data_IF_890145360678
#
_entry.id   IF_890145360678
#
_cell.length_a   1.000
_cell.length_b   1.000
_cell.length_c   1.000
_cell.angle_alpha   90.00
_cell.angle_beta   90.00
_cell.angle_gamma   90.00
#
_symmetry.space_group_name_H-M   'P 1'
#
loop_
_entity.id
_entity.type
_entity.pdbx_description
1 polymer ?
#
# COMPACT_ATOMS: atom_id res chain seq x y z
N UNK A 1 -29.30 -0.88 -27.28
CA UNK A 1 -28.42 -0.76 -26.72
C UNK A 1 -27.53 -1.32 -27.14
N UNK A 2 -26.56 -1.40 -27.60
CA UNK A 2 -25.23 -2.19 -28.27
C UNK A 2 -23.93 -2.17 -26.82
N UNK A 3 -24.34 -3.72 -26.43
CA UNK A 3 -23.64 -4.30 -25.45
C UNK A 3 -21.88 -4.65 -26.55
N UNK A 4 -20.94 -3.83 -26.36
CA UNK A 4 -19.69 -4.16 -26.56
C UNK A 4 -19.74 -5.58 -26.05
N UNK A 5 -19.03 -6.81 -26.68
CA UNK A 5 -18.71 -8.04 -25.97
C UNK A 5 -16.95 -7.25 -25.14
N UNK A 6 -17.22 -8.76 -24.44
CA UNK A 6 -15.63 -8.88 -23.24
C UNK A 6 -14.64 -8.39 -24.01
N UNK A 7 -14.33 -9.55 -25.09
CA UNK A 7 -13.32 -9.42 -26.33
C UNK A 7 -13.29 -7.88 -27.18
N UNK A 8 -14.37 -7.23 -27.23
CA UNK A 8 -13.65 -6.15 -27.86
C UNK A 8 -13.48 -4.85 -26.93
N UNK A 9 -13.66 -5.07 -25.94
CA UNK A 9 -13.21 -4.29 -24.64
C UNK A 9 -11.98 -4.24 -23.95
N UNK A 10 -11.39 -6.16 -24.08
CA UNK A 10 -10.03 -5.95 -24.19
C UNK A 10 -9.26 -5.88 -24.95
N UNK A 11 -9.48 -6.27 -26.63
CA UNK A 11 -8.56 -5.81 -27.58
C UNK A 11 -8.27 -4.37 -27.27
N UNK A 12 -9.19 -3.31 -27.08
CA UNK A 12 -9.01 -2.22 -27.24
C UNK A 12 -7.68 -1.70 -25.70
N UNK A 13 -8.24 -2.11 -24.62
CA UNK A 13 -7.53 -1.48 -23.15
C UNK A 13 -6.05 -2.91 -22.93
N UNK A 14 -6.20 -3.92 -23.76
CA UNK A 14 -5.45 -5.07 -22.81
C UNK A 14 -3.83 -4.07 -23.92
N UNK A 15 -3.87 -3.47 -24.90
CA UNK A 15 -2.65 -2.87 -25.21
C UNK A 15 -2.11 -2.28 -24.35
N UNK A 16 -3.10 -0.96 -24.09
CA UNK A 16 -3.00 0.34 -23.18
C UNK A 16 -2.84 -0.47 -21.60
N UNK A 17 -3.01 -0.96 -21.31
CA UNK A 17 -2.83 -1.80 -19.92
C UNK A 17 -0.87 -2.56 -19.53
N UNK A 18 -1.12 -2.53 -21.12
CA UNK A 18 0.33 -3.63 -20.97
C UNK A 18 1.53 -2.83 -21.15
N UNK A 19 1.08 -1.53 -21.98
CA UNK A 19 2.08 -0.23 -21.82
C UNK A 19 2.14 0.44 -21.11
N UNK A 20 0.91 0.65 -20.18
CA UNK A 20 1.29 1.46 -18.84
C UNK A 20 2.12 0.73 -17.73
N UNK A 21 1.61 -0.94 -17.52
CA UNK A 21 2.54 -1.41 -16.60
C UNK A 21 4.15 -1.47 -17.47
N UNK A 22 4.26 -1.56 -18.34
CA UNK A 22 5.67 -1.64 -18.85
C UNK A 22 6.37 -0.41 -18.52
N UNK A 23 5.72 0.67 -18.88
CA UNK A 23 6.02 2.47 -18.17
C UNK A 23 6.07 2.58 -16.70
N UNK A 24 4.92 1.80 -15.65
CA UNK A 24 5.30 1.94 -14.78
C UNK A 24 6.25 1.23 -14.11
N UNK A 25 6.99 -0.03 -14.53
CA UNK A 25 8.20 -1.10 -13.99
C UNK A 25 9.47 0.29 -14.48
N UNK A 26 9.42 0.72 -15.69
CA UNK A 26 10.50 0.96 -16.10
C UNK A 26 10.96 2.71 -15.00
N UNK A 27 9.31 3.60 -14.64
CA UNK A 27 9.85 4.43 -13.88
C UNK A 27 9.99 3.82 -12.24
N UNK A 28 9.86 2.62 -11.93
CA UNK A 28 9.69 2.45 -10.79
C UNK A 28 11.40 1.78 -10.48
N UNK A 29 11.92 1.22 -11.94
CA UNK A 29 13.53 1.55 -11.73
C UNK A 29 14.43 2.42 -11.41
N UNK A 30 13.68 3.94 -12.17
CA UNK A 30 14.55 5.00 -11.49
C UNK A 30 13.93 5.65 -10.84
N UNK A 31 12.31 5.70 -9.95
CA UNK A 31 12.30 6.17 -8.21
C UNK A 31 11.85 4.79 -7.80
N UNK A 32 12.72 3.96 -6.87
CA UNK A 32 12.37 3.13 -6.21
C UNK A 32 11.09 3.46 -5.66
N UNK A 33 10.63 2.72 -4.64
CA UNK A 33 9.66 2.87 -3.69
C UNK A 33 10.50 3.44 -2.42
N UNK A 34 10.09 4.39 -1.55
CA UNK A 34 10.57 4.36 -0.81
C UNK A 34 10.87 3.37 0.48
N UNK A 35 12.01 3.52 0.56
CA UNK A 35 12.83 2.19 1.60
C UNK A 35 11.80 1.52 2.84
N UNK A 36 11.00 2.52 3.00
CA UNK A 36 9.97 2.19 4.51
C UNK A 36 8.69 1.78 3.94
N UNK A 37 9.01 1.30 2.71
CA UNK A 37 7.50 0.60 2.45
C UNK A 37 7.42 -0.63 2.19
N UNK A 38 7.88 -1.35 3.04
CA UNK A 38 7.78 -3.01 2.88
C UNK A 38 7.28 -3.37 4.73
N UNK A 39 7.60 -4.55 4.36
CA UNK A 39 6.42 -5.30 5.67
C UNK A 39 7.46 -5.08 7.13
N UNK A 40 8.61 -5.31 6.97
CA UNK A 40 9.49 -5.19 8.00
C UNK A 40 9.06 -3.67 8.78
N UNK A 41 9.60 -2.33 7.82
CA UNK A 41 9.03 -0.95 8.09
C UNK A 41 7.94 -1.25 8.90
N UNK A 42 6.88 -1.61 8.63
CA UNK A 42 5.46 -1.49 8.73
C UNK A 42 5.41 -2.05 10.34
N UNK A 43 6.17 -3.29 10.46
CA UNK A 43 6.04 -4.26 11.33
C UNK A 43 6.60 -3.42 12.29
N UNK A 44 7.93 -3.02 12.37
CA UNK A 44 8.81 -1.51 13.07
C UNK A 44 8.03 -0.87 13.56
N UNK A 45 7.03 -0.44 12.27
CA UNK A 45 6.22 1.38 13.20
C UNK A 45 5.26 0.55 13.96
N UNK A 46 4.63 -0.25 13.83
CA UNK A 46 3.69 -0.91 14.43
C UNK A 46 3.83 -1.41 15.92
N UNK A 47 4.94 -1.99 16.22
CA UNK A 47 5.35 -2.40 17.30
C UNK A 47 5.53 -0.76 18.45
N UNK A 48 6.54 0.14 17.50
CA UNK A 48 6.66 1.68 17.78
C UNK A 48 4.88 2.10 18.51
N UNK A 49 4.56 2.12 17.41
CA UNK A 49 2.83 2.86 17.38
C UNK A 49 1.98 1.88 18.98
N UNK A 50 2.34 0.88 19.04
CA UNK A 50 1.62 0.02 20.33
C UNK A 50 2.41 0.83 21.57
N UNK A 51 4.21 0.72 21.63
CA UNK A 51 4.82 0.80 22.84
C UNK A 51 4.88 2.57 23.05
N UNK A 52 4.45 3.27 22.70
CA UNK A 52 4.76 4.63 22.68
C UNK A 52 5.04 4.59 24.36
N UNK A 53 6.31 5.34 24.62
CA UNK A 53 5.92 5.70 26.59
C UNK A 53 5.50 7.02 26.52
N UNK A 54 4.71 7.40 27.52
CA UNK A 54 3.21 8.11 28.10
C UNK A 54 4.42 8.42 29.36
N UNK A 55 4.45 10.04 28.95
CA UNK A 55 5.21 10.87 30.13
C UNK A 55 3.85 10.94 31.49
N UNK A 56 4.76 10.10 32.56
CA UNK A 56 4.12 10.19 33.76
C UNK A 56 3.23 9.07 33.91
N UNK A 57 3.43 8.00 32.92
CA UNK A 57 2.50 6.21 33.06
C UNK A 57 3.73 5.09 32.85
N UNK A 58 3.64 4.19 33.64
CA UNK A 58 4.50 3.08 33.56
C UNK A 58 4.03 2.13 32.44
N UNK A 59 2.62 2.29 32.37
CA UNK A 59 1.65 1.87 30.88
C UNK A 59 2.34 2.52 29.27
N UNK A 60 3.36 1.38 28.27
CA UNK A 60 2.99 2.41 27.02
C UNK A 60 1.33 2.23 26.87
N UNK A 61 1.15 3.31 25.59
CA UNK A 61 -0.53 3.93 25.36
C UNK A 61 -0.04 3.73 23.67
N UNK A 62 -1.04 3.02 23.26
CA UNK A 62 -0.97 2.78 21.80
C UNK A 62 -1.27 4.22 21.20
N UNK A 63 -0.50 4.85 20.13
CA UNK A 63 -0.60 6.55 19.73
C UNK A 63 -2.08 6.37 19.04
N UNK A 64 -2.12 5.93 18.16
CA UNK A 64 -3.88 6.06 17.55
C UNK A 64 -4.31 4.55 17.71
N UNK A 65 -5.64 4.40 19.34
CA UNK A 65 -6.06 3.64 19.27
C UNK A 65 -7.27 2.94 18.32
N UNK A 66 -7.50 4.23 17.41
CA UNK A 66 -8.94 3.75 16.57
C UNK A 66 -8.10 2.77 15.43
N UNK A 67 -6.42 2.81 14.91
CA UNK A 67 -5.49 2.29 13.78
C UNK A 67 -5.78 0.62 13.79
N UNK A 68 -5.87 0.11 15.17
CA UNK A 68 -5.90 -1.02 15.48
C UNK A 68 -7.58 -1.64 14.44
N UNK A 69 -8.22 -0.66 14.19
CA UNK A 69 -9.66 -1.52 13.75
C UNK A 69 -9.26 -1.30 12.06
N UNK A 70 -8.49 -0.67 11.79
CA UNK A 70 -8.00 -0.25 10.38
C UNK A 70 -7.37 -1.59 9.56
N UNK A 71 -7.90 -2.12 8.81
CA UNK A 71 -7.09 -3.13 7.98
C UNK A 71 -5.96 -2.78 7.45
N UNK A 72 -4.84 -2.40 8.01
CA UNK A 72 -3.84 -1.85 7.09
C UNK A 72 -3.05 -2.82 6.27
N UNK A 73 -3.49 -4.06 5.28
CA UNK A 73 -2.75 -4.79 4.49
C UNK A 73 -2.97 -4.50 3.63
N UNK A 74 -4.26 -3.70 3.36
CA UNK A 74 -4.27 -2.44 2.17
C UNK A 74 -3.05 -1.37 1.22
N UNK A 75 -1.84 -1.25 2.69
CA UNK A 75 -1.50 0.04 2.30
C UNK A 75 0.36 -1.06 2.28
N UNK A 76 0.59 -2.41 2.17
CA UNK A 76 2.25 -2.95 2.45
C UNK A 76 1.37 -3.72 0.92
N UNK A 77 2.62 -3.35 -0.27
CA UNK A 77 2.23 -4.54 -1.55
C UNK A 77 3.47 -5.43 -1.23
#
# INVERSE_FOLDING_TARGET
>A
MVMASFSKVMSVIGPVAAVSAGLYYIQRGIWPLGRTLNNEWFAASESLMSAMPRQGSATPVRMNPMSEKINMKSVTY
#
